data_IF_299507005727
#
_entry.id   IF_299507005727
#
_cell.length_a   1.000
_cell.length_b   1.000
_cell.length_c   1.000
_cell.angle_alpha   90.00
_cell.angle_beta   90.00
_cell.angle_gamma   90.00
#
_symmetry.space_group_name_H-M   'P 1'
#
loop_
_entity.id
_entity.type
_entity.pdbx_description
1 polymer ?
#
# COMPACT_ATOMS: atom_id res chain seq x y z
N UNK A 1 42.09 52.56 -25.17
CA UNK A 1 41.53 52.83 -27.15
C UNK A 1 41.89 51.10 -27.40
N UNK A 2 40.67 50.84 -28.02
CA UNK A 2 40.64 49.69 -29.06
C UNK A 2 41.91 49.16 -29.29
N UNK A 3 42.10 47.64 -29.89
CA UNK A 3 41.50 47.32 -30.97
C UNK A 3 41.65 45.34 -31.05
N UNK A 4 40.49 44.90 -31.20
CA UNK A 4 40.75 43.39 -31.90
C UNK A 4 40.22 43.31 -33.58
N UNK A 5 41.02 41.83 -33.68
CA UNK A 5 40.30 41.34 -34.68
C UNK A 5 40.58 39.89 -34.81
N UNK A 6 39.70 38.59 -34.53
CA UNK A 6 39.15 38.09 -35.95
C UNK A 6 39.74 37.44 -36.90
N UNK A 7 39.74 36.26 -37.34
CA UNK A 7 38.66 35.09 -37.48
C UNK A 7 38.84 33.93 -38.71
N UNK A 8 38.16 33.21 -38.40
CA UNK A 8 38.02 32.22 -39.76
C UNK A 8 38.62 30.35 -39.50
N UNK A 9 37.90 29.45 -39.92
CA UNK A 9 36.24 28.80 -40.45
C UNK A 9 36.57 27.14 -41.03
N UNK A 10 35.44 26.90 -40.28
CA UNK A 10 35.18 25.52 -41.22
C UNK A 10 36.16 24.12 -41.78
N UNK A 11 35.60 22.53 -40.86
CA UNK A 11 36.14 22.36 -41.87
C UNK A 11 35.80 20.13 -41.24
N UNK A 12 35.02 19.52 -42.01
CA UNK A 12 33.69 18.68 -41.35
C UNK A 12 34.09 17.03 -41.66
N UNK A 13 33.99 16.30 -40.45
CA UNK A 13 33.80 14.59 -40.27
C UNK A 13 34.97 13.14 -40.81
N UNK A 14 34.85 12.54 -40.27
CA UNK A 14 33.39 11.41 -39.78
C UNK A 14 34.00 10.27 -38.65
N UNK A 15 33.08 10.07 -38.13
CA UNK A 15 33.02 9.15 -37.20
C UNK A 15 33.85 7.58 -37.11
N UNK A 16 34.24 7.12 -36.07
CA UNK A 16 33.87 5.67 -35.87
C UNK A 16 33.11 5.36 -34.50
N UNK A 17 32.04 4.15 -34.94
CA UNK A 17 31.56 3.28 -34.12
C UNK A 17 32.26 2.68 -32.78
N UNK A 18 31.66 3.41 -31.66
CA UNK A 18 32.41 2.65 -30.49
C UNK A 18 31.15 2.26 -29.81
N UNK A 19 31.38 0.76 -29.72
CA UNK A 19 30.22 0.06 -29.01
C UNK A 19 30.13 0.17 -27.50
N UNK A 20 28.84 -0.36 -26.88
CA UNK A 20 28.21 0.69 -25.51
C UNK A 20 28.89 0.41 -23.92
N UNK A 21 29.43 0.85 -23.22
CA UNK A 21 29.65 0.08 -21.67
C UNK A 21 28.87 0.75 -21.19
N UNK A 22 28.50 0.13 -20.06
CA UNK A 22 27.67 0.18 -19.12
C UNK A 22 27.54 1.18 -18.12
N UNK A 23 26.13 1.23 -18.16
CA UNK A 23 25.48 2.42 -17.19
C UNK A 23 26.31 1.69 -16.00
N UNK A 24 26.14 2.28 -14.56
CA UNK A 24 26.47 1.56 -13.32
C UNK A 24 25.31 1.87 -12.80
N UNK A 25 24.58 0.66 -12.71
CA UNK A 25 22.99 0.65 -11.71
C UNK A 25 23.82 1.44 -10.21
N UNK A 26 23.62 2.28 -9.71
CA UNK A 26 24.06 2.44 -8.92
C UNK A 26 22.67 2.72 -8.04
N UNK A 27 22.88 1.90 -6.92
CA UNK A 27 22.04 1.69 -5.46
C UNK A 27 20.57 0.72 -5.82
N UNK A 28 20.76 -0.13 -5.60
CA UNK A 28 19.59 -1.33 -4.90
C UNK A 28 19.49 -0.58 -3.58
N UNK A 29 18.03 0.20 -3.81
CA UNK A 29 17.85 0.32 -2.64
C UNK A 29 17.66 -0.19 -1.48
N UNK A 30 18.23 -0.35 0.08
CA UNK A 30 18.33 -1.35 0.75
C UNK A 30 16.57 -1.51 1.25
N UNK A 31 16.37 -2.91 0.61
CA UNK A 31 14.59 -3.41 0.94
C UNK A 31 14.85 -3.35 2.64
N UNK A 32 13.89 -2.06 2.89
CA UNK A 32 13.65 -1.92 4.38
C UNK A 32 12.63 -2.64 4.86
N UNK A 33 12.91 -3.93 4.97
CA UNK A 33 12.23 -4.97 5.47
C UNK A 33 12.03 -4.29 7.24
N UNK A 34 10.82 -3.88 7.32
CA UNK A 34 9.91 -3.36 8.43
C UNK A 34 10.44 -4.33 9.77
N UNK A 35 9.91 -3.99 10.85
CA UNK A 35 10.54 -5.46 11.99
C UNK A 35 8.86 -6.32 12.06
N UNK A 36 9.17 -7.13 11.98
CA UNK A 36 7.53 -7.81 12.45
C UNK A 36 6.44 -6.90 14.05
N UNK A 37 5.68 -6.61 13.85
CA UNK A 37 4.69 -6.45 14.64
C UNK A 37 4.14 -7.47 15.38
N UNK A 38 3.78 -7.48 16.48
CA UNK A 38 3.07 -8.79 17.22
C UNK A 38 1.86 -7.92 17.93
N UNK A 39 0.58 -8.39 17.33
CA UNK A 39 -0.52 -7.58 18.16
C UNK A 39 -1.62 -8.41 19.20
N UNK A 40 -1.43 -7.76 20.48
CA UNK A 40 -1.98 -8.53 21.32
C UNK A 40 -3.51 -8.00 21.51
N UNK A 41 -4.72 -9.11 21.70
CA UNK A 41 -5.78 -8.78 21.79
C UNK A 41 -6.78 -8.94 20.24
N UNK A 42 -6.41 -9.51 19.27
CA UNK A 42 -6.77 -9.58 17.61
C UNK A 42 -8.44 -9.00 18.08
N UNK A 43 -9.03 -8.42 17.25
CA UNK A 43 -10.86 -8.54 17.02
C UNK A 43 -11.02 -9.25 16.17
N UNK A 44 -12.01 -10.58 16.17
CA UNK A 44 -12.49 -11.31 15.31
C UNK A 44 -14.26 -10.87 14.95
N UNK A 45 -14.69 -10.51 13.89
CA UNK A 45 -16.09 -10.14 12.99
C UNK A 45 -16.77 -11.44 12.83
N UNK A 46 -17.90 -11.83 13.91
CA UNK A 46 -18.23 -13.07 13.40
C UNK A 46 -19.98 -12.54 12.93
N UNK A 47 -20.03 -13.37 11.85
CA UNK A 47 -21.36 -13.13 11.40
C UNK A 47 -22.52 -14.38 11.19
N UNK A 48 -23.55 -14.38 11.03
CA UNK A 48 -24.63 -15.67 11.50
C UNK A 48 -24.58 -16.17 10.31
N UNK A 49 -24.85 -15.61 8.75
CA UNK A 49 -24.81 -15.93 7.75
C UNK A 49 -23.66 -15.44 7.13
N UNK A 50 -23.48 -16.93 6.04
CA UNK A 50 -21.92 -16.04 5.42
C UNK A 50 -22.17 -14.98 4.40
N UNK A 51 -23.17 -15.13 3.60
CA UNK A 51 -23.66 -14.08 3.05
C UNK A 51 -23.51 -12.48 3.54
N UNK A 52 -23.77 -12.50 4.66
CA UNK A 52 -23.65 -11.20 5.16
C UNK A 52 -22.32 -10.45 5.29
N UNK A 53 -20.86 -11.71 5.46
CA UNK A 53 -19.61 -12.14 5.75
C UNK A 53 -19.77 -10.87 4.24
N UNK A 54 -19.99 -11.49 3.09
CA UNK A 54 -19.68 -11.25 1.62
C UNK A 54 -20.06 -9.57 1.39
N UNK A 55 -21.45 -9.27 1.97
CA UNK A 55 -21.85 -8.07 2.40
C UNK A 55 -20.89 -6.76 2.77
N UNK A 56 -20.43 -7.29 4.28
CA UNK A 56 -19.74 -6.58 4.96
C UNK A 56 -18.15 -6.01 3.91
N UNK A 57 -17.63 -7.67 3.52
CA UNK A 57 -16.27 -7.08 2.28
C UNK A 57 -16.94 -6.23 1.41
N UNK A 58 -18.16 -6.44 0.48
CA UNK A 58 -18.13 -5.52 -0.68
C UNK A 58 -18.75 -3.92 0.00
N UNK A 59 -18.99 -3.63 1.35
CA UNK A 59 -19.39 -2.46 1.50
C UNK A 59 -17.94 -1.45 1.77
N UNK A 60 -17.91 -0.36 0.83
CA UNK A 60 -16.41 0.13 1.03
C UNK A 60 -16.24 1.37 2.51
N UNK A 61 -17.66 1.22 3.30
CA UNK A 61 -17.04 1.73 4.70
C UNK A 61 -16.86 0.84 5.49
N UNK A 62 -16.54 -0.44 5.32
CA UNK A 62 -16.56 -1.65 6.30
C UNK A 62 -14.88 -2.26 6.12
N UNK A 63 -15.35 -2.72 4.65
CA UNK A 63 -13.82 -3.36 4.14
C UNK A 63 -12.21 -2.50 4.66
N UNK A 64 -12.14 -1.59 4.77
CA UNK A 64 -10.92 -0.80 5.50
C UNK A 64 -10.78 -1.69 6.41
N UNK A 65 -11.61 -1.62 7.69
CA UNK A 65 -11.70 -2.62 8.87
C UNK A 65 -11.10 -3.82 8.92
N UNK A 66 -11.39 -4.91 7.43
CA UNK A 66 -11.20 -6.54 7.55
C UNK A 66 -9.67 -6.39 7.02
N UNK A 67 -9.17 -7.35 7.82
CA UNK A 67 -7.54 -7.27 7.27
C UNK A 67 -7.91 -8.25 6.55
N UNK A 68 -8.57 -9.61 6.84
CA UNK A 68 -8.17 -11.48 6.44
C UNK A 68 -10.13 -11.70 6.56
N UNK A 69 -10.14 -12.16 5.69
CA UNK A 69 -11.06 -13.39 5.84
C UNK A 69 -10.74 -14.64 6.16
N UNK A 70 -10.77 -15.13 7.52
CA UNK A 70 -10.94 -16.44 8.36
C UNK A 70 -11.30 -17.73 7.74
N UNK A 71 -13.08 -17.74 7.52
CA UNK A 71 -14.12 -18.78 7.22
C UNK A 71 -14.91 -17.67 6.63
N UNK A 72 -15.67 -18.69 6.63
CA UNK A 72 -17.26 -18.61 5.59
C UNK A 72 -17.77 -17.43 6.74
N UNK A 73 -17.79 -17.27 7.73
CA UNK A 73 -18.54 -16.29 8.99
C UNK A 73 -17.47 -15.57 9.76
N UNK A 74 -15.76 -15.69 10.11
CA UNK A 74 -15.49 -14.88 10.61
C UNK A 74 -14.03 -13.79 9.89
N UNK A 75 -14.16 -13.08 10.22
CA UNK A 75 -12.73 -11.61 9.69
C UNK A 75 -11.83 -11.29 10.80
N UNK A 76 -11.00 -11.51 10.34
CA UNK A 76 -9.64 -10.35 11.31
C UNK A 76 -10.35 -9.00 10.74
N UNK A 77 -9.93 -8.27 12.00
CA UNK A 77 -9.94 -7.03 12.18
C UNK A 77 -9.09 -6.48 12.29
N UNK A 78 -8.92 -5.18 11.59
CA UNK A 78 -7.41 -4.21 11.75
C UNK A 78 -7.30 -3.71 13.16
N UNK A 79 -6.41 -4.47 13.66
CA UNK A 79 -5.71 -3.68 15.30
C UNK A 79 -6.24 -2.92 15.56
N UNK A 80 -6.99 -2.70 16.69
CA UNK A 80 -6.87 -1.25 17.38
C UNK A 80 -8.48 -0.51 16.77
N UNK A 81 -8.60 -0.47 15.71
CA UNK A 81 -9.86 -0.35 15.20
C UNK A 81 -11.19 -0.56 14.91
N UNK A 82 -11.50 -1.38 16.79
CA UNK A 82 -12.66 -2.25 16.97
C UNK A 82 -13.45 -1.15 17.17
N UNK A 83 -13.60 0.09 17.50
CA UNK A 83 -14.62 1.45 18.02
C UNK A 83 -14.75 1.91 16.70
N UNK A 84 -13.67 1.92 15.97
CA UNK A 84 -14.69 2.74 14.34
C UNK A 84 -15.13 1.71 13.80
N UNK A 85 -14.80 0.45 13.98
CA UNK A 85 -15.97 -0.38 13.08
C UNK A 85 -17.50 -0.63 13.60
N UNK A 86 -17.07 -0.78 14.82
CA UNK A 86 -18.35 -0.59 15.81
C UNK A 86 -19.18 0.24 14.91
N UNK A 87 -18.93 1.77 14.60
CA UNK A 87 -19.72 3.00 14.63
C UNK A 87 -19.89 2.49 12.85
N UNK A 88 -18.70 2.10 12.04
CA UNK A 88 -19.56 2.09 10.77
C UNK A 88 -20.16 1.23 10.90
N UNK A 89 -20.30 -0.33 10.97
CA UNK A 89 -21.46 -1.04 11.50
C UNK A 89 -22.96 -0.62 11.75
N UNK A 90 -22.70 0.38 12.56
CA UNK A 90 -24.00 0.89 13.20
C UNK A 90 -24.65 1.93 11.96
N UNK A 91 -23.65 2.74 11.33
CA UNK A 91 -24.27 3.55 10.16
C UNK A 91 -24.51 2.95 8.65
N UNK A 92 -23.95 1.03 9.16
CA UNK A 92 -24.38 0.94 7.45
C UNK A 92 -25.49 0.04 7.94
N UNK A 93 -26.04 0.27 9.22
CA UNK A 93 -27.41 -0.21 9.56
C UNK A 93 -27.48 -1.48 10.21
N UNK A 94 -26.46 -2.20 11.24
CA UNK A 94 -26.26 -3.53 11.62
C UNK A 94 -26.38 -3.19 12.88
N UNK A 95 -26.71 -4.37 13.98
CA UNK A 95 -26.67 -4.06 15.13
C UNK A 95 -25.81 -4.98 16.15
N UNK A 96 -24.25 -4.59 15.84
CA UNK A 96 -23.46 -5.33 16.27
C UNK A 96 -23.32 -5.69 18.02
N UNK A 97 -23.08 -7.27 18.06
CA UNK A 97 -23.25 -7.36 19.54
C UNK A 97 -21.67 -7.30 20.10
N UNK A 98 -21.37 -6.97 21.34
CA UNK A 98 -19.45 -6.86 21.43
C UNK A 98 -19.77 -8.13 22.12
N UNK A 99 -19.38 -9.01 21.86
CA UNK A 99 -18.49 -10.44 23.12
C UNK A 99 -17.50 -10.48 23.66
N UNK A 100 -17.07 -10.31 24.69
CA UNK A 100 -16.26 -9.80 25.50
C UNK A 100 -15.81 -11.63 26.17
N UNK A 101 -15.90 -12.42 25.28
CA UNK A 101 -15.10 -13.49 25.47
C UNK A 101 -13.15 -13.40 26.05
N UNK A 102 -13.13 -13.11 27.83
CA UNK A 102 -11.84 -13.70 28.21
C UNK A 102 -11.02 -14.99 27.71
#
# INVERSE_FOLDING_TARGET
MSSKPSKAKAGAAPAPQGTPKATPQAGATPERTSPPSAHVGLTLLEVADPADLRALEADPRIRPFLVRILSERHAAVLPGSHTALLEALKKAGHTPKVQAKV
#
